data_IF_581742009037
#
_entry.id   IF_581742009037
#
_cell.length_a   1.000
_cell.length_b   1.000
_cell.length_c   1.000
_cell.angle_alpha   90.00
_cell.angle_beta   90.00
_cell.angle_gamma   90.00
#
_symmetry.space_group_name_H-M   'P 1'
#
loop_
_entity.id
_entity.type
_entity.pdbx_description
1 polymer ?
#
# COMPACT_ATOMS: atom_id res chain seq x y z
N UNK A 1 -12.33 23.65 -28.84
CA UNK A 1 -12.10 22.32 -29.03
C UNK A 1 -10.99 21.88 -28.37
N UNK A 2 -11.19 22.14 -26.88
CA UNK A 2 -9.63 22.08 -26.27
C UNK A 2 -10.02 20.16 -25.76
N UNK A 3 -8.79 19.49 -26.18
CA UNK A 3 -8.73 17.65 -26.15
C UNK A 3 -8.83 17.31 -24.98
N UNK A 4 -9.81 17.02 -24.00
CA UNK A 4 -9.59 16.08 -23.21
C UNK A 4 -8.31 15.36 -23.07
N UNK A 5 -7.20 15.58 -22.49
CA UNK A 5 -6.03 14.12 -22.27
C UNK A 5 -6.43 13.24 -21.75
N UNK A 6 -7.13 12.07 -21.74
CA UNK A 6 -7.44 10.58 -21.63
C UNK A 6 -5.97 10.31 -20.24
N UNK A 7 -5.98 10.20 -19.41
CA UNK A 7 -4.98 9.46 -18.44
C UNK A 7 -5.32 8.42 -18.15
N UNK A 8 -5.27 7.62 -19.61
CA UNK A 8 -5.58 5.95 -19.01
C UNK A 8 -4.15 4.98 -19.27
N UNK A 9 -4.19 4.61 -18.14
CA UNK A 9 -3.04 3.71 -18.14
C UNK A 9 -2.46 3.32 -19.18
N UNK A 10 -0.93 2.81 -20.03
CA UNK A 10 -1.02 1.97 -20.91
C UNK A 10 -1.32 0.44 -20.34
N UNK A 11 -1.80 -0.21 -21.55
CA UNK A 11 -2.22 -1.26 -21.88
C UNK A 11 -0.76 -2.59 -21.45
N UNK A 12 -0.87 -3.57 -20.54
CA UNK A 12 -0.46 -4.58 -19.81
C UNK A 12 1.25 -4.76 -20.85
N UNK A 13 2.31 -4.82 -20.00
CA UNK A 13 3.48 -5.07 -21.08
C UNK A 13 4.01 -5.56 -19.92
N UNK A 14 4.88 -7.00 -20.37
CA UNK A 14 5.37 -7.79 -19.71
C UNK A 14 6.24 -7.75 -17.99
N UNK A 15 6.55 -9.02 -17.37
CA UNK A 15 6.50 -9.05 -15.77
C UNK A 15 8.24 -8.02 -15.64
N UNK A 16 8.67 -7.24 -16.65
CA UNK A 16 10.30 -7.33 -16.11
C UNK A 16 10.07 -5.89 -16.20
N UNK A 17 9.37 -4.67 -16.80
CA UNK A 17 9.29 -3.49 -17.20
C UNK A 17 9.29 -2.45 -15.78
N UNK A 18 9.93 -2.03 -15.29
CA UNK A 18 10.28 -0.60 -14.28
C UNK A 18 9.84 0.23 -14.76
N UNK A 19 8.77 0.94 -14.20
CA UNK A 19 8.24 2.39 -14.08
C UNK A 19 9.58 3.47 -14.45
N UNK A 20 9.12 4.64 -14.75
CA UNK A 20 10.12 5.38 -14.96
C UNK A 20 9.94 6.34 -13.66
N UNK A 21 11.15 7.03 -13.09
CA UNK A 21 10.20 8.03 -12.13
C UNK A 21 9.93 9.27 -12.86
N UNK A 22 8.66 9.80 -12.17
CA UNK A 22 7.55 10.94 -12.88
C UNK A 22 6.54 9.70 -13.14
N UNK A 23 6.75 8.31 -13.54
CA UNK A 23 5.65 8.14 -13.62
C UNK A 23 4.33 7.98 -12.56
N UNK A 24 3.28 7.76 -13.10
CA UNK A 24 1.82 7.96 -12.09
C UNK A 24 1.55 6.53 -12.22
N UNK A 25 1.20 6.00 -10.95
CA UNK A 25 0.38 4.75 -10.65
C UNK A 25 -0.26 4.42 -9.72
N UNK A 26 -0.73 3.89 -9.57
CA UNK A 26 -1.76 2.96 -8.23
C UNK A 26 -1.09 2.29 -7.04
N UNK A 27 -1.01 2.53 -6.44
CA UNK A 27 -1.14 1.72 -4.97
C UNK A 27 -2.16 1.52 -4.37
N UNK A 28 -2.99 -0.08 -4.15
CA UNK A 28 -4.13 -0.59 -4.44
C UNK A 28 -3.66 -1.32 -2.64
N UNK A 29 -4.66 -1.03 -1.92
CA UNK A 29 -5.28 -2.47 -0.82
C UNK A 29 -6.50 -3.03 -0.92
N UNK A 30 -6.72 -4.51 -1.22
CA UNK A 30 -7.15 -5.29 -1.24
C UNK A 30 -8.40 -5.00 0.21
N UNK A 31 -9.59 -5.60 0.33
CA UNK A 31 -9.90 -5.96 1.33
C UNK A 31 -9.61 -7.42 2.61
N UNK A 32 -10.04 -7.03 3.60
CA UNK A 32 -9.76 -8.20 4.61
C UNK A 32 -10.78 -9.52 4.39
N UNK A 33 -10.63 -10.40 4.68
CA UNK A 33 -11.64 -11.53 5.12
C UNK A 33 -12.66 -11.60 3.66
N UNK A 34 -13.50 -12.92 3.99
CA UNK A 34 -13.86 -13.56 2.92
C UNK A 34 -15.00 -12.78 2.31
N UNK A 35 -14.58 -12.68 0.87
CA UNK A 35 -16.05 -11.55 0.21
C UNK A 35 -15.39 -10.67 0.09
N UNK A 36 -14.01 -9.78 0.18
CA UNK A 36 -13.85 -8.63 0.18
C UNK A 36 -12.24 -8.84 -0.74
N UNK A 37 -11.37 -10.05 -1.02
CA UNK A 37 -10.18 -10.30 -0.95
C UNK A 37 -9.92 -9.34 -2.14
N UNK A 38 -11.17 -9.39 -3.28
CA UNK A 38 -11.13 -8.85 -4.70
C UNK A 38 -11.86 -7.79 -5.02
N UNK A 39 -12.03 -7.18 -3.84
CA UNK A 39 -12.40 -5.11 -4.19
C UNK A 39 -11.19 -4.99 -3.20
N UNK A 40 -11.12 -3.95 -4.08
CA UNK A 40 -10.38 -2.23 -3.75
C UNK A 40 -10.82 -1.80 -2.75
N UNK A 41 -10.33 -1.56 -1.56
CA UNK A 41 -10.54 -0.81 -0.11
C UNK A 41 -10.13 0.61 -0.08
N UNK A 42 -9.27 0.46 -0.89
CA UNK A 42 -8.03 1.84 -0.54
C UNK A 42 -7.24 1.58 -2.33
N UNK A 43 -7.48 2.98 -2.44
CA UNK A 43 -6.97 3.40 -3.75
C UNK A 43 -6.16 4.40 -3.74
N UNK A 44 -4.69 4.67 -3.99
CA UNK A 44 -3.69 5.90 -3.66
C UNK A 44 -2.69 6.07 -5.13
N UNK A 45 -3.20 7.02 -5.70
CA UNK A 45 -2.40 7.39 -7.07
C UNK A 45 -1.44 8.48 -6.46
N UNK A 46 0.22 7.24 -7.10
CA UNK A 46 1.66 8.13 -6.15
C UNK A 46 2.05 8.17 -7.56
N UNK A 47 3.49 8.65 -7.35
CA UNK A 47 4.13 9.24 -8.27
C UNK A 47 5.29 8.27 -8.14
N UNK A 48 6.04 7.83 -9.80
CA UNK A 48 6.67 6.59 -9.15
C UNK A 48 8.46 7.38 -8.77
N UNK A 49 9.17 7.01 -8.04
CA UNK A 49 10.63 8.27 -7.73
C UNK A 49 11.44 7.54 -7.90
N UNK A 50 11.49 5.80 -7.68
CA UNK A 50 12.69 4.62 -8.25
C UNK A 50 11.94 3.43 -8.41
N UNK A 51 12.48 2.34 -9.31
CA UNK A 51 11.60 1.67 -9.59
C UNK A 51 12.80 0.81 -10.28
N UNK A 52 13.32 -0.80 -9.46
CA UNK A 52 14.83 -1.39 -9.64
C UNK A 52 14.44 -2.58 -9.21
N UNK A 53 15.16 -3.24 -9.35
CA UNK A 53 15.25 -4.85 -8.31
C UNK A 53 15.73 -4.87 -7.14
N UNK A 54 16.21 -3.57 -6.72
CA UNK A 54 16.41 -3.46 -5.07
C UNK A 54 14.95 -2.68 -4.24
N UNK A 55 13.97 -1.62 -5.29
CA UNK A 55 13.37 -1.16 -4.71
C UNK A 55 12.25 -0.97 -5.71
N UNK A 56 11.13 -0.12 -5.26
CA UNK A 56 10.24 0.87 -5.23
C UNK A 56 9.76 1.56 -4.61
N UNK A 57 10.46 2.54 -4.80
CA UNK A 57 9.50 4.10 -4.48
C UNK A 57 8.89 5.09 -4.68
N UNK A 58 7.95 5.41 -4.40
CA UNK A 58 6.69 6.09 -4.93
C UNK A 58 6.28 7.06 -4.09
N UNK A 59 5.93 8.55 -4.24
CA UNK A 59 5.58 9.49 -3.93
C UNK A 59 4.30 9.85 -3.94
N UNK A 60 3.10 9.90 -2.78
CA UNK A 60 2.12 10.47 -2.23
C UNK A 60 2.32 11.69 -2.15
N UNK A 61 1.86 12.55 -3.12
CA UNK A 61 1.72 14.13 -3.10
C UNK A 61 0.40 14.37 -1.90
N UNK A 62 0.82 15.86 -1.09
CA UNK A 62 -0.13 16.45 -0.44
C UNK A 62 -1.52 16.50 -1.41
N UNK A 63 -2.73 16.62 -0.71
CA UNK A 63 -4.05 16.59 -1.99
C UNK A 63 -4.30 15.70 -2.75
N UNK A 64 -3.64 14.84 -2.86
CA UNK A 64 -3.71 13.48 -4.00
C UNK A 64 -5.52 13.31 -3.33
N UNK A 65 -6.22 12.71 -4.29
CA UNK A 65 -7.44 12.51 -4.07
C UNK A 65 -7.32 10.67 -3.90
N UNK A 66 -7.61 10.27 -2.85
CA UNK A 66 -7.36 9.09 -2.46
C UNK A 66 -8.92 8.04 -1.68
N UNK A 67 -8.81 6.72 -2.50
CA UNK A 67 -9.85 6.18 -1.69
C UNK A 67 -9.83 5.30 -0.58
N UNK A 68 -10.65 5.71 0.51
CA UNK A 68 -10.65 4.94 1.69
C UNK A 68 -11.88 4.34 2.09
N UNK A 69 -12.07 3.08 3.19
CA UNK A 69 -13.09 2.55 3.43
C UNK A 69 -13.90 3.25 4.55
N UNK A 70 -15.09 3.78 4.77
CA UNK A 70 -16.13 3.57 5.36
C UNK A 70 -17.06 2.69 5.65
N UNK A 71 -17.76 3.03 6.96
CA UNK A 71 -19.15 2.43 6.66
C UNK A 71 -20.00 3.05 5.91
N UNK A 72 -21.28 2.25 5.99
CA UNK A 72 -22.31 1.80 4.69
C UNK A 72 -22.92 3.48 5.13
N UNK A 73 -22.99 3.90 6.12
CA UNK A 73 -23.39 5.57 6.72
C UNK A 73 -22.79 6.79 5.84
N UNK A 74 -21.24 6.49 6.05
CA UNK A 74 -20.24 7.46 5.60
C UNK A 74 -19.59 7.45 6.88
N UNK A 75 -19.64 6.81 8.28
CA UNK A 75 -18.90 7.36 9.03
C UNK A 75 -17.27 6.59 9.07
N UNK A 76 -16.30 7.43 9.42
CA UNK A 76 -14.84 6.93 9.08
C UNK A 76 -14.72 4.97 10.33
N UNK A 77 -14.28 4.41 9.47
CA UNK A 77 -14.20 3.44 10.28
C UNK A 77 -13.46 3.31 11.35
N UNK A 78 -12.31 4.10 11.59
CA UNK A 78 -11.68 4.44 12.79
C UNK A 78 -12.74 4.73 14.37
N UNK A 79 -13.69 5.22 13.81
CA UNK A 79 -14.75 5.89 15.07
C UNK A 79 -15.50 4.48 15.34
N UNK A 80 -15.57 3.79 14.83
CA UNK A 80 -16.64 2.49 15.44
C UNK A 80 -15.79 1.74 16.23
N UNK A 81 -16.22 1.58 17.54
CA UNK A 81 -15.53 0.20 18.34
C UNK A 81 -14.51 -0.52 17.68
N UNK A 82 -13.85 -1.10 18.04
CA UNK A 82 -13.23 -1.73 17.86
C UNK A 82 -13.69 -3.54 17.38
N UNK A 83 -14.24 -3.49 18.32
CA UNK A 83 -15.28 -4.90 18.88
C UNK A 83 -16.51 -5.47 17.60
N UNK A 84 -16.95 -4.03 17.08
CA UNK A 84 -17.84 -3.96 15.67
C UNK A 84 -17.14 -3.76 14.71
N UNK A 85 -16.10 -3.45 14.69
CA UNK A 85 -15.58 -2.21 13.56
C UNK A 85 -15.39 -3.21 12.02
N UNK A 86 -15.19 -4.51 12.08
CA UNK A 86 -14.81 -5.28 10.78
C UNK A 86 -16.23 -6.09 10.67
N UNK A 87 -17.38 -5.74 11.67
CA UNK A 87 -18.44 -6.63 11.52
C UNK A 87 -19.39 -5.60 10.64
N UNK A 88 -19.45 -4.40 10.37
CA UNK A 88 -20.32 -3.93 9.70
C UNK A 88 -20.52 -3.74 8.69
N UNK A 89 -21.20 -3.12 7.46
CA UNK A 89 -21.07 -3.47 6.02
C UNK A 89 -20.12 -1.89 6.08
N UNK A 90 -19.35 -1.98 4.53
CA UNK A 90 -18.38 -0.99 4.61
C UNK A 90 -19.12 -0.56 2.65
N UNK A 91 -18.46 0.71 2.46
CA UNK A 91 -18.43 1.25 1.36
C UNK A 91 -17.16 2.17 1.39
N UNK A 92 -16.80 2.95 0.17
CA UNK A 92 -15.67 3.66 -0.06
C UNK A 92 -15.72 5.41 -0.48
N UNK A 93 -14.68 6.41 0.18
CA UNK A 93 -15.02 7.32 -0.12
C UNK A 93 -13.78 8.19 -0.51
N UNK A 94 -13.98 8.67 -1.28
CA UNK A 94 -12.68 9.72 -2.25
C UNK A 94 -12.70 10.81 -1.17
N UNK A 95 -11.75 10.72 -0.54
CA UNK A 95 -11.18 12.15 0.32
C UNK A 95 -9.24 12.69 -0.19
N UNK A 96 -9.16 13.29 0.14
CA UNK A 96 -7.98 13.93 -0.20
C UNK A 96 -6.83 13.79 1.24
N UNK A 97 -5.66 13.57 0.48
CA UNK A 97 -5.01 13.35 1.54
C UNK A 97 -4.09 14.59 2.01
N UNK A 98 -3.80 14.90 3.31
CA UNK A 98 -3.67 15.95 4.70
C UNK A 98 -2.41 15.38 4.61
N UNK A 99 -1.96 17.05 5.01
CA UNK A 99 -0.37 16.56 5.48
C UNK A 99 0.86 17.18 4.39
N UNK A 100 2.21 17.07 4.62
CA UNK A 100 3.46 17.18 4.24
C UNK A 100 3.51 15.75 2.72
N UNK A 101 2.71 14.67 2.77
CA UNK A 101 2.72 13.84 1.62
C UNK A 101 3.76 12.50 2.22
N UNK A 102 3.58 11.74 1.83
CA UNK A 102 4.26 10.42 1.59
C UNK A 102 5.41 9.56 1.15
N UNK A 103 6.17 9.44 1.11
CA UNK A 103 7.36 8.80 0.42
C UNK A 103 7.32 7.07 0.91
N UNK A 104 6.89 6.23 -0.15
CA UNK A 104 6.67 4.81 0.84
C UNK A 104 8.06 4.00 -0.26
N UNK A 105 8.51 2.74 0.49
CA UNK A 105 9.63 2.42 -0.23
C UNK A 105 8.96 1.07 0.16
N UNK A 106 9.34 -0.06 -0.90
CA UNK A 106 9.00 -1.22 -0.38
C UNK A 106 10.42 -2.51 -1.62
N UNK A 107 10.41 -3.05 -0.97
CA UNK A 107 11.54 -3.99 -1.63
C UNK A 107 10.97 -5.53 -2.09
N UNK A 108 11.43 -5.87 -3.35
CA UNK A 108 10.67 -6.86 -3.43
C UNK A 108 10.45 -8.22 -2.47
N UNK A 109 9.01 -8.69 -2.65
CA UNK A 109 9.07 -9.97 -2.15
C UNK A 109 9.21 -9.80 -0.37
N UNK A 110 9.49 -8.63 0.30
CA UNK A 110 9.63 -8.24 1.23
C UNK A 110 8.01 -8.11 2.33
N UNK A 111 7.63 -8.78 3.11
CA UNK A 111 5.60 -8.19 3.30
C UNK A 111 6.04 -7.01 4.07
N UNK A 112 6.23 -6.14 3.62
CA UNK A 112 6.26 -5.11 4.14
C UNK A 112 6.44 -3.80 3.55
N UNK A 113 6.00 -2.28 3.64
CA UNK A 113 6.70 -1.18 3.36
C UNK A 113 6.63 -0.14 3.99
N UNK A 114 7.66 0.83 3.88
CA UNK A 114 8.45 1.38 4.72
C UNK A 114 7.59 2.63 4.50
N UNK A 115 7.37 3.47 4.88
CA UNK A 115 6.45 4.85 5.01
C UNK A 115 7.23 5.96 5.33
N UNK A 116 7.71 7.02 4.61
CA UNK A 116 8.67 8.36 5.41
C UNK A 116 7.42 9.22 5.35
N UNK A 117 7.57 10.06 6.71
CA UNK A 117 6.74 11.03 6.61
C UNK A 117 7.78 12.30 7.36
N UNK A 118 7.02 13.74 7.16
CA UNK A 118 7.59 14.79 7.89
C UNK A 118 6.62 15.84 8.14
N UNK A 119 7.03 16.90 8.69
CA UNK A 119 6.29 17.81 9.54
C UNK A 119 6.49 19.03 8.05
N UNK A 120 5.90 20.19 8.49
CA UNK A 120 5.91 21.81 7.64
C UNK A 120 7.30 21.57 8.19
N UNK A 121 7.94 21.84 6.31
CA UNK A 121 9.30 22.63 6.32
C UNK A 121 10.48 21.37 6.50
N UNK A 122 9.81 20.09 6.07
CA UNK A 122 10.34 19.33 5.66
C UNK A 122 11.28 18.55 6.94
N UNK A 123 10.84 18.61 8.19
CA UNK A 123 11.72 17.93 9.31
C UNK A 123 10.92 16.85 9.15
N UNK A 124 12.37 15.66 8.99
CA UNK A 124 12.04 14.27 9.32
C UNK A 124 11.63 14.13 10.48
N UNK A 125 9.78 13.45 10.51
CA UNK A 125 9.57 13.20 11.34
C UNK A 125 9.58 11.52 12.29
N UNK A 126 9.45 10.64 11.21
CA UNK A 126 9.22 9.21 11.60
C UNK A 126 9.32 7.95 10.20
N UNK A 127 10.00 6.94 10.58
CA UNK A 127 9.06 6.15 9.42
C UNK A 127 8.10 5.31 10.17
N UNK A 128 7.14 4.92 9.60
CA UNK A 128 6.27 3.71 9.62
C UNK A 128 5.93 2.50 8.39
N UNK A 129 6.54 1.20 9.14
CA UNK A 129 6.82 0.13 8.51
C UNK A 129 4.87 -0.45 8.85
N UNK A 130 4.55 -0.96 7.36
CA UNK A 130 3.47 -1.18 7.09
C UNK A 130 3.63 -2.57 6.75
N UNK A 131 2.78 -3.46 7.59
CA UNK A 131 3.18 -5.17 7.25
C UNK A 131 1.96 -5.48 6.39
N UNK A 132 2.54 -6.04 5.26
CA UNK A 132 1.57 -6.73 4.37
C UNK A 132 1.91 -7.19 3.60
N UNK A 133 0.78 -7.86 2.48
CA UNK A 133 0.96 -9.25 1.30
C UNK A 133 2.87 -8.59 0.51
N UNK A 134 3.56 -8.96 0.34
CA UNK A 134 4.31 -8.77 -0.60
C UNK A 134 3.52 -8.26 -2.17
N UNK A 135 3.83 -7.50 -2.53
CA UNK A 135 3.17 -6.44 -3.65
C UNK A 135 2.91 -7.39 -5.19
N UNK A 136 1.62 -7.29 -5.65
CA UNK A 136 1.78 -7.97 -6.96
C UNK A 136 1.22 -6.45 -7.88
N UNK A 137 2.43 -6.76 -8.81
CA UNK A 137 2.61 -5.69 -9.98
C UNK A 137 1.15 -5.94 -11.22
N UNK A 138 1.08 -4.76 -11.52
CA UNK A 138 0.34 -4.87 -12.81
C UNK A 138 0.20 -3.67 -13.89
N UNK A 139 -0.13 -3.14 -14.61
CA UNK A 139 0.26 -2.47 -16.21
C UNK A 139 0.05 -1.05 -14.61
N UNK A 140 -0.60 -0.86 -14.18
CA UNK A 140 -1.16 0.67 -13.66
C UNK A 140 -0.69 0.52 -12.40
N UNK A 141 -0.04 -0.18 -11.95
CA UNK A 141 0.17 0.07 -10.38
C UNK A 141 0.76 -1.19 -9.22
N UNK A 142 0.21 -1.34 -8.18
CA UNK A 142 0.51 -2.45 -7.11
C UNK A 142 -0.67 -2.27 -6.38
N UNK A 143 -0.98 -4.16 -6.44
CA UNK A 143 -1.87 -4.08 -5.28
C UNK A 143 -1.47 -5.22 -4.08
N UNK A 144 -1.66 -5.01 -2.62
CA UNK A 144 -1.24 -5.66 -1.62
C UNK A 144 -2.68 -6.20 -0.70
N UNK A 145 -2.28 -6.49 0.42
CA UNK A 145 -3.41 -6.51 1.08
C UNK A 145 -2.38 -6.21 2.77
N UNK A 146 -3.74 -5.47 3.75
CA UNK A 146 -2.54 -4.75 5.18
C UNK A 146 -2.99 -6.52 5.64
N UNK A 147 -2.14 -6.03 6.67
CA UNK A 147 -1.91 -7.15 7.82
C UNK A 147 -2.09 -6.60 9.19
N UNK A 148 -2.60 -5.48 9.47
CA UNK A 148 -3.73 -5.21 10.38
C UNK A 148 -1.87 -4.54 11.82
N UNK A 149 -1.29 -5.09 11.86
CA UNK A 149 -0.20 -4.81 12.48
C UNK A 149 1.30 -4.20 11.93
N UNK A 150 1.69 -3.31 12.53
CA UNK A 150 2.74 -1.99 11.99
C UNK A 150 3.66 -1.86 12.83
N UNK A 151 5.11 -0.78 12.64
CA UNK A 151 5.56 -0.75 13.17
C UNK A 151 5.91 0.60 13.17
N UNK A 152 5.90 1.68 14.28
CA UNK A 152 6.45 3.14 14.27
C UNK A 152 7.84 3.26 14.54
N UNK A 153 8.61 3.73 13.89
CA UNK A 153 9.98 4.34 14.44
C UNK A 153 10.26 5.66 14.72
N UNK A 154 10.85 5.89 15.14
CA UNK A 154 11.26 7.25 15.30
C UNK A 154 12.62 7.71 14.67
N UNK A 155 13.19 8.73 14.38
CA UNK A 155 14.32 9.31 13.77
C UNK A 155 15.73 8.83 14.22
N UNK A 156 15.68 8.46 15.81
CA UNK A 156 16.98 7.61 16.37
C UNK A 156 16.96 6.43 15.90
N UNK A 157 15.89 5.68 15.61
CA UNK A 157 15.26 3.93 15.24
C UNK A 157 14.86 3.40 16.55
N UNK A 158 14.54 4.23 17.44
CA UNK A 158 13.66 3.81 18.46
C UNK A 158 12.22 3.73 18.07
N UNK A 159 11.73 2.39 18.43
CA UNK A 159 10.40 1.64 17.66
C UNK A 159 9.53 1.18 18.65
N UNK A 160 8.20 1.09 17.67
CA UNK A 160 7.08 0.40 18.72
C UNK A 160 5.95 0.25 18.07
N UNK A 161 5.65 -1.47 18.56
CA UNK A 161 4.03 -1.67 17.61
C UNK A 161 2.98 -0.98 17.56
N UNK A 162 2.31 -0.79 16.40
CA UNK A 162 0.87 0.20 16.18
C UNK A 162 0.01 -1.44 15.91
N UNK A 163 -0.84 -0.73 16.74
CA UNK A 163 -2.36 -1.32 16.09
C UNK A 163 -2.38 -2.72 16.73
N UNK A 164 -1.87 -3.02 17.76
CA UNK A 164 -1.65 -4.65 17.93
C UNK A 164 -3.13 -5.17 18.41
N UNK A 165 -4.25 -3.86 18.99
CA UNK A 165 -5.48 -4.16 19.17
C UNK A 165 -6.24 -4.60 18.10
N UNK A 166 -5.82 -3.79 17.00
CA UNK A 166 -6.61 -4.58 15.92
C UNK A 166 -6.36 -5.91 15.06
N UNK A 167 -4.98 -6.46 15.25
CA UNK A 167 -4.19 -7.35 14.67
C UNK A 167 -5.17 -8.51 15.55
N UNK A 168 -5.30 -8.44 17.04
CA UNK A 168 -5.88 -9.46 17.74
C UNK A 168 -7.30 -9.46 17.52
N UNK A 169 -7.77 -8.54 17.52
CA UNK A 169 -9.51 -8.35 16.82
C UNK A 169 -9.66 -8.85 15.18
N UNK A 170 -8.72 -8.77 14.51
CA UNK A 170 -9.20 -9.18 13.29
C UNK A 170 -8.55 -11.01 13.57
N UNK A 171 -8.06 -11.56 14.33
CA UNK A 171 -8.09 -12.80 14.77
C UNK A 171 -8.82 -13.46 15.08
N UNK A 172 -9.46 -13.04 16.49
CA UNK A 172 -11.21 -12.68 16.83
C UNK A 172 -11.69 -12.84 16.19
N UNK A 173 -11.89 -12.11 14.98
CA UNK A 173 -13.37 -11.95 14.12
C UNK A 173 -13.08 -12.76 12.66
N UNK A 174 -11.96 -13.70 12.76
CA UNK A 174 -11.74 -14.64 11.71
C UNK A 174 -11.46 -13.88 10.33
N UNK A 175 -11.01 -12.64 10.28
CA UNK A 175 -10.11 -12.00 9.34
C UNK A 175 -9.06 -12.79 9.28
N UNK A 176 -8.00 -13.16 10.10
CA UNK A 176 -6.51 -13.42 9.94
C UNK A 176 -6.88 -14.86 10.62
N UNK A 177 -6.25 -15.78 9.84
CA UNK A 177 -5.81 -17.13 10.55
C UNK A 177 -4.58 -17.34 11.25
N UNK A 178 -4.36 -18.19 12.30
CA UNK A 178 -3.31 -18.13 12.83
C UNK A 178 -2.24 -18.49 12.98
N UNK A 179 -2.48 -18.99 11.17
CA UNK A 179 -0.95 -19.29 10.14
C UNK A 179 -0.67 -17.84 9.81
N UNK A 180 -1.41 -17.17 9.20
CA UNK A 180 -1.20 -15.99 8.48
C UNK A 180 -0.84 -14.93 9.88
N UNK A 181 -1.18 -15.26 10.84
CA UNK A 181 -0.69 -13.84 12.07
C UNK A 181 0.58 -14.36 12.48
N UNK A 182 0.70 -15.69 12.56
CA UNK A 182 2.32 -16.02 12.66
C UNK A 182 3.09 -15.60 11.79
N UNK A 183 2.75 -15.47 10.63
CA UNK A 183 3.45 -15.37 9.18
C UNK A 183 4.04 -13.73 9.62
N UNK A 184 2.80 -13.12 10.24
CA UNK A 184 3.20 -11.04 10.23
C UNK A 184 3.94 -10.87 11.26
N UNK A 185 4.11 -12.03 12.93
CA UNK A 185 4.45 -11.56 13.43
C UNK A 185 6.21 -11.79 13.18
N UNK A 186 6.20 -12.91 12.38
CA UNK A 186 8.08 -13.11 11.99
C UNK A 186 8.16 -11.94 11.11
N UNK A 187 7.23 -11.65 9.98
CA UNK A 187 7.82 -10.55 9.06
C UNK A 187 8.04 -9.29 10.20
N UNK A 188 7.14 -8.91 11.32
CA UNK A 188 7.77 -7.74 11.84
C UNK A 188 8.83 -8.01 12.52
N UNK A 189 9.07 -8.97 12.90
CA UNK A 189 10.09 -9.42 14.32
C UNK A 189 11.87 -9.29 13.03
N UNK A 190 11.67 -9.99 11.22
CA UNK A 190 12.59 -9.42 10.43
C UNK A 190 12.80 -7.66 10.60
N UNK A 191 11.73 -6.75 10.20
CA UNK A 191 11.49 -5.79 10.08
C UNK A 191 12.33 -5.12 11.26
N UNK A 192 12.07 -5.47 12.39
CA UNK A 192 12.56 -4.80 13.77
C UNK A 192 14.30 -4.98 13.85
N UNK A 193 14.87 -6.47 13.44
CA UNK A 193 16.18 -6.67 13.22
C UNK A 193 17.00 -5.54 12.02
N UNK A 194 15.80 -5.39 10.89
CA UNK A 194 16.92 -4.39 9.85
C UNK A 194 16.67 -3.11 10.58
N UNK A 195 15.94 -2.64 11.43
CA UNK A 195 15.41 -1.24 11.93
C UNK A 195 16.59 -1.18 13.06
N UNK A 196 16.80 -2.14 14.25
CA UNK A 196 18.33 -2.10 14.80
C UNK A 196 19.36 -1.83 14.30
N UNK A 197 19.88 -2.70 13.14
CA UNK A 197 20.87 -2.34 12.23
C UNK A 197 21.14 -0.98 11.77
N UNK A 198 20.14 -0.84 11.23
CA UNK A 198 20.00 0.52 10.43
C UNK A 198 20.32 0.04 9.04
N UNK A 199 19.51 -0.96 8.55
CA UNK A 199 20.16 -1.28 7.28
C UNK A 199 18.78 -1.09 6.48
N UNK A 200 18.80 -1.36 4.78
CA UNK A 200 18.12 -0.63 4.21
C UNK A 200 16.69 -0.25 4.34
N UNK A 201 15.53 0.24 4.06
CA UNK A 201 16.04 1.08 3.78
C UNK A 201 16.46 2.65 4.93
N UNK A 202 16.48 2.25 6.12
CA UNK A 202 16.66 2.99 7.28
C UNK A 202 17.60 4.14 7.24
N UNK A 203 19.01 3.49 6.77
CA UNK A 203 20.54 3.85 6.41
C UNK A 203 20.53 4.54 5.15
N UNK A 204 19.83 4.53 4.02
CA UNK A 204 19.93 4.79 2.71
C UNK A 204 19.62 6.42 2.68
N UNK A 205 19.81 7.21 3.73
CA UNK A 205 19.45 8.70 3.57
C UNK A 205 18.18 8.95 2.76
N UNK A 206 16.64 8.17 2.70
CA UNK A 206 15.74 8.46 1.98
C UNK A 206 15.22 9.77 3.16
N UNK A 207 15.40 9.78 4.00
CA UNK A 207 14.77 10.86 5.19
C UNK A 207 15.30 12.14 4.52
N UNK A 208 16.50 12.44 3.75
CA UNK A 208 16.32 13.99 3.18
C UNK A 208 15.98 14.03 1.98
N UNK A 209 15.45 13.33 1.26
CA UNK A 209 14.77 13.04 -0.34
C UNK A 209 13.96 14.11 0.03
N UNK A 210 13.40 14.65 -1.42
CA UNK A 210 12.57 15.46 -1.65
C UNK A 210 11.82 15.17 -2.83
N UNK A 211 10.21 15.44 -3.34
CA UNK A 211 10.04 15.47 -4.84
C UNK A 211 10.31 16.29 -5.78
N UNK A 212 10.11 16.28 -7.04
CA UNK A 212 10.53 17.46 -7.80
C UNK A 212 9.13 18.39 -7.99
N UNK A 213 9.59 19.29 -7.85
CA UNK A 213 8.27 20.54 -7.79
C UNK A 213 7.35 20.48 -9.15
N UNK A 214 8.44 19.88 -9.91
CA UNK A 214 7.74 20.04 -11.41
C UNK A 214 6.53 19.10 -11.59
N UNK A 215 6.74 17.71 -10.89
CA UNK A 215 5.78 16.80 -10.42
C UNK A 215 4.03 16.96 -10.21
N UNK A 216 3.16 16.98 -10.94
CA UNK A 216 2.02 16.70 -10.58
C UNK A 216 1.47 16.40 -9.73
N UNK A 217 0.43 16.96 -8.92
CA UNK A 217 -0.50 15.79 -8.20
C UNK A 217 -1.09 15.06 -8.79
N UNK A 218 -0.81 13.39 -9.15
CA UNK A 218 -1.02 12.14 -9.55
C UNK A 218 -2.68 12.45 -9.38
N UNK A 219 -4.02 12.12 -10.13
CA UNK A 219 -4.78 12.14 -10.85
C UNK A 219 -5.89 10.81 -10.31
N UNK A 220 -6.73 10.13 -9.62
CA UNK A 220 -7.59 8.75 -9.09
C UNK A 220 -8.11 9.43 -10.60
N UNK A 221 -7.99 7.70 -11.24
CA UNK A 221 -8.32 7.07 -12.00
C UNK A 221 -9.86 6.23 -11.99
N UNK A 222 -11.00 6.88 -12.86
CA UNK A 222 -12.29 6.56 -12.65
C UNK A 222 -12.33 4.50 -12.68
N UNK A 223 -11.68 4.03 -13.02
CA UNK A 223 -11.75 2.89 -13.22
C UNK A 223 -10.36 2.21 -11.71
N UNK A 224 -10.41 3.10 -10.95
CA UNK A 224 -9.17 2.39 -9.71
C UNK A 224 -9.76 1.71 -9.07
N UNK A 225 -10.80 1.15 -9.20
CA UNK A 225 -11.64 -0.48 -8.69
C UNK A 225 -11.48 -1.44 -9.47
N UNK A 226 -11.44 -1.66 -10.56
CA UNK A 226 -11.05 -2.44 -11.70
C UNK A 226 -10.49 -3.29 -11.32
N UNK A 227 -9.99 -4.52 -10.97
CA UNK A 227 -9.89 -5.79 -10.45
C UNK A 227 -8.96 -6.79 -11.42
N UNK A 228 -7.65 -6.43 -11.66
CA UNK A 228 -7.05 -6.99 -13.12
C UNK A 228 -6.94 -8.39 -12.82
N UNK A 229 -7.07 -9.78 -13.46
CA UNK A 229 -6.69 -10.68 -12.47
C UNK A 229 -5.10 -11.18 -12.46
N UNK A 230 -4.43 -11.77 -12.24
CA UNK A 230 -2.94 -12.03 -12.69
C UNK A 230 -3.49 -13.20 -13.41
N UNK A 231 -2.42 -12.54 -15.33
CA UNK A 231 -2.68 -13.48 -16.09
C UNK A 231 -2.51 -14.89 -15.50
N UNK A 232 -3.41 -15.63 -16.26
CA UNK A 232 -3.20 -16.92 -14.79
C UNK A 232 -2.30 -17.98 -15.68
N UNK A 233 -1.72 -18.52 -15.13
CA UNK A 233 -1.12 -19.83 -15.54
C UNK A 233 -2.03 -20.53 -16.20
N UNK A 234 -2.05 -21.13 -17.82
CA UNK A 234 -2.06 -21.60 -18.53
C UNK A 234 -3.10 -22.59 -17.61
N UNK A 235 -4.53 -23.23 -17.24
CA UNK A 235 -4.84 -24.45 -17.37
C UNK A 235 -4.45 -25.33 -18.54
N UNK A 236 -3.57 -26.46 -18.40
CA UNK A 236 -3.40 -27.26 -19.76
C UNK A 236 -4.99 -27.85 -19.65
N UNK A 237 -5.25 -27.84 -20.89
CA UNK A 237 -6.39 -28.95 -20.95
C UNK A 237 -5.39 -30.02 -21.43
N UNK A 238 -5.48 -31.34 -20.67
CA UNK A 238 -5.58 -32.40 -20.68
C UNK A 238 -6.52 -32.81 -22.01
N UNK A 239 -5.82 -32.95 -23.38
CA UNK A 239 -7.33 -33.65 -24.54
C UNK A 239 -6.78 -34.94 -23.91
N UNK A 240 -8.04 -35.95 -23.90
CA UNK A 240 -7.90 -37.62 -23.35
C UNK A 240 -8.06 -37.88 -24.59
N UNK A 241 -7.81 -38.74 -25.55
CA UNK A 241 -8.17 -38.79 -26.65
C UNK A 241 -8.42 -40.42 -26.28
N UNK A 242 -9.65 -40.86 -26.66
CA UNK A 242 -9.95 -42.15 -27.10
C UNK A 242 -10.83 -42.31 -28.25
#
# INVERSE_FOLDING_TARGET
MTAESSTAFPPGGARDTYWRPGTQVLWRYRGNGPGHRDQVHIARPVTVVRDDPEVLAVWMAPGTRCVKPVLADGTPVYREPLATRYRKPRTTRVERWWGTGVLKLARPDEPWSVWLFWEPGWRFKNWYVNLEEPRRRWAGGVDSQDHFLDIHVNPDRTWGWRDEDEFAQAQADGLMEAELAERVRSAGARAVRVIEAGGPPFGDGWQDWRPDPAWPVPALPDDWDRFTPAAGGGAGTVSGSN
#
